data_IF_488313658424
#
_entry.id   IF_488313658424
#
_cell.length_a   1.000
_cell.length_b   1.000
_cell.length_c   1.000
_cell.angle_alpha   90.00
_cell.angle_beta   90.00
_cell.angle_gamma   90.00
#
_symmetry.space_group_name_H-M   'P 1'
#
loop_
_entity.id
_entity.type
_entity.pdbx_description
1 polymer ?
#
# COMPACT_ATOMS: atom_id res chain seq x y z
N UNK A 1 2.05 3.87 25.82
CA UNK A 1 2.45 3.03 24.54
C UNK A 1 1.19 2.76 23.60
N UNK A 2 2.08 3.11 21.93
CA UNK A 2 1.13 3.06 21.16
C UNK A 2 0.46 1.10 20.86
N UNK A 3 -0.99 1.28 20.45
CA UNK A 3 -1.35 0.03 20.29
C UNK A 3 -0.49 -0.94 19.23
N UNK A 4 -0.36 -2.33 19.07
CA UNK A 4 0.38 -2.62 18.04
C UNK A 4 -0.49 -2.58 16.71
N UNK A 5 -0.45 -2.57 15.59
CA UNK A 5 -0.88 -2.61 14.28
C UNK A 5 -0.68 -3.71 13.26
N UNK A 6 -1.58 -4.46 13.02
CA UNK A 6 -2.13 -5.30 11.96
C UNK A 6 -2.03 -5.03 10.39
N UNK A 7 -1.60 -5.26 9.93
CA UNK A 7 -1.71 -4.90 8.01
C UNK A 7 -1.57 -6.05 7.37
N UNK A 8 -2.18 -6.26 6.30
CA UNK A 8 -2.67 -7.23 5.26
C UNK A 8 -2.78 -6.98 3.97
N UNK A 9 -1.75 -7.52 3.28
CA UNK A 9 -1.62 -7.30 1.99
C UNK A 9 -2.43 -8.50 0.91
N UNK A 10 -3.42 -8.04 0.47
CA UNK A 10 -4.54 -8.61 -0.51
C UNK A 10 -4.11 -7.96 -2.01
N UNK A 11 -4.41 -9.07 -2.87
CA UNK A 11 -4.34 -8.17 -4.50
C UNK A 11 -5.63 -7.67 -4.48
N UNK A 12 -6.20 -8.01 -4.42
CA UNK A 12 -7.59 -6.93 -4.22
C UNK A 12 -8.06 -5.73 -3.01
N UNK A 13 -7.90 -6.00 -2.02
CA UNK A 13 -8.05 -5.22 -0.66
C UNK A 13 -6.64 -5.42 0.50
N UNK A 14 -6.30 -4.11 0.80
CA UNK A 14 -5.41 -3.71 1.81
C UNK A 14 -6.21 -3.66 2.83
N UNK A 15 -5.70 -4.68 4.31
CA UNK A 15 -6.47 -4.27 5.49
C UNK A 15 -5.69 -3.46 6.46
N UNK A 16 -6.39 -2.94 7.73
CA UNK A 16 -5.57 -2.65 8.76
C UNK A 16 -6.21 -3.03 10.09
N UNK A 17 -5.83 -3.68 10.98
CA UNK A 17 -6.18 -3.93 11.87
C UNK A 17 -6.16 -3.30 13.58
N UNK A 18 -6.12 -2.73 14.48
CA UNK A 18 -6.11 -2.19 15.74
C UNK A 18 -6.59 -3.35 16.76
N UNK A 19 -6.36 -3.40 17.90
CA UNK A 19 -7.22 -3.98 18.94
C UNK A 19 -8.44 -3.13 19.47
N UNK A 20 -9.39 -3.77 19.31
CA UNK A 20 -10.41 -3.12 19.88
C UNK A 20 -11.08 -2.06 18.53
N UNK A 21 -10.70 -2.44 18.14
CA UNK A 21 -11.66 -1.26 16.50
C UNK A 21 -11.58 -1.86 15.42
N UNK A 22 -13.06 -1.73 14.81
CA UNK A 22 -13.11 -2.67 13.37
C UNK A 22 -11.91 -2.12 12.16
N UNK A 23 -11.27 -3.37 11.81
CA UNK A 23 -10.90 -2.83 10.85
C UNK A 23 -11.12 -2.32 9.80
N UNK A 24 -10.04 -1.80 8.74
CA UNK A 24 -10.40 -0.75 7.66
C UNK A 24 -9.65 -1.48 6.78
N UNK A 25 -10.78 -1.88 5.85
CA UNK A 25 -10.02 -2.53 3.86
C UNK A 25 -10.28 -1.45 3.19
N UNK A 26 -9.61 -1.51 2.47
CA UNK A 26 -9.53 -0.66 1.27
C UNK A 26 -9.23 -1.26 0.21
N UNK A 27 -9.71 -1.02 -0.83
CA UNK A 27 -9.17 -1.69 -2.23
C UNK A 27 -7.53 -1.69 -2.47
N UNK A 28 -6.77 -2.67 -2.85
CA UNK A 28 -5.21 -2.56 -3.37
C UNK A 28 -5.31 -1.10 -4.36
N UNK A 29 -5.82 -0.14 -4.66
CA UNK A 29 -5.51 0.84 -5.06
C UNK A 29 -4.81 2.33 -4.60
N UNK A 30 -3.62 2.87 -5.11
CA UNK A 30 -3.12 4.00 -4.57
C UNK A 30 -3.48 5.35 -5.45
N UNK A 31 -4.36 6.10 -4.83
CA UNK A 31 -3.81 7.45 -5.70
C UNK A 31 -3.39 8.39 -4.93
N UNK A 32 -2.01 8.65 -5.79
CA UNK A 32 -1.17 9.91 -5.40
C UNK A 32 -1.73 10.97 -5.70
N UNK A 33 -1.65 12.42 -5.29
CA UNK A 33 -1.98 13.69 -5.16
C UNK A 33 -0.34 14.19 -5.42
N UNK A 34 -0.07 15.60 -6.07
CA UNK A 34 0.72 16.27 -6.28
C UNK A 34 1.43 17.34 -5.56
N UNK A 35 -0.05 17.68 -4.58
CA UNK A 35 -0.45 18.81 -3.62
C UNK A 35 -0.68 17.88 -2.27
N UNK A 36 -0.81 17.12 -2.03
CA UNK A 36 -1.94 15.83 -0.92
C UNK A 36 -1.13 14.75 -0.66
N UNK A 37 -1.18 13.90 0.85
CA UNK A 37 -1.02 12.76 1.18
C UNK A 37 -1.63 11.66 0.19
N UNK A 38 -1.10 10.59 -0.30
CA UNK A 38 -1.80 9.78 -1.05
C UNK A 38 -3.03 9.16 -0.43
N UNK A 39 -4.07 8.55 -1.08
CA UNK A 39 -4.52 7.94 -0.49
C UNK A 39 -5.11 6.27 -0.81
N UNK A 40 -6.11 5.35 -0.66
CA UNK A 40 -5.85 4.04 -0.85
C UNK A 40 -7.39 4.22 -1.03
N UNK A 41 -7.93 3.28 -1.75
CA UNK A 41 -9.02 2.64 -2.39
C UNK A 41 -10.24 3.50 -2.75
N UNK A 42 -9.46 4.99 -2.62
CA UNK A 42 -10.78 6.04 -3.34
C UNK A 42 -10.26 6.25 -4.92
N UNK A 43 -11.44 6.34 -5.61
CA UNK A 43 -11.32 6.42 -6.79
C UNK A 43 -11.05 8.28 -7.19
N UNK A 44 -10.30 8.66 -7.82
CA UNK A 44 -10.04 9.75 -8.04
C UNK A 44 -11.40 10.97 -7.76
N UNK A 45 -11.91 11.97 -7.23
CA UNK A 45 -12.64 13.14 -7.41
C UNK A 45 -11.91 13.58 -8.31
N UNK A 46 -13.13 13.74 -9.33
CA UNK A 46 -13.20 14.35 -11.21
C UNK A 46 -12.62 15.67 -10.89
N UNK A 47 -12.51 16.33 -9.47
CA UNK A 47 -12.37 17.96 -9.50
C UNK A 47 -10.96 17.87 -9.64
N UNK A 48 -10.29 17.20 -8.76
CA UNK A 48 -8.77 16.98 -8.58
C UNK A 48 -8.50 15.41 -9.10
N UNK A 49 -7.91 15.36 -10.33
CA UNK A 49 -7.13 14.01 -10.64
C UNK A 49 -6.33 13.82 -10.35
N UNK A 50 -6.04 12.39 -9.32
CA UNK A 50 -4.77 11.92 -8.94
C UNK A 50 -4.25 11.06 -9.76
N UNK A 51 -3.44 10.35 -10.02
CA UNK A 51 -2.68 9.45 -10.28
C UNK A 51 -3.32 8.29 -9.64
N UNK A 52 -3.75 7.03 -10.31
CA UNK A 52 -3.91 5.84 -9.89
C UNK A 52 -3.51 5.06 -10.19
N UNK A 53 -2.85 4.00 -9.21
CA UNK A 53 -1.93 3.04 -9.31
C UNK A 53 -2.60 1.82 -9.05
N UNK A 54 -2.04 0.75 -9.88
CA UNK A 54 -2.85 -0.72 -8.88
C UNK A 54 -2.15 -1.46 -10.00
N UNK A 55 -2.42 -2.90 -9.35
CA UNK A 55 -1.94 -4.09 -9.67
C UNK A 55 -0.50 -4.12 -9.16
N UNK A 56 0.23 -2.97 -7.75
CA UNK A 56 1.20 -2.74 -7.76
C UNK A 56 1.92 -4.41 -6.64
N UNK A 57 0.93 -5.23 -5.95
CA UNK A 57 0.61 -5.87 -5.19
C UNK A 57 1.37 -7.42 -6.14
N UNK A 58 0.98 -7.54 -7.36
CA UNK A 58 1.66 -8.27 -8.03
C UNK A 58 2.99 -8.20 -8.97
N UNK A 59 3.23 -6.68 -9.07
CA UNK A 59 4.83 -6.33 -9.30
C UNK A 59 6.16 -6.06 -8.40
N UNK A 60 5.53 -6.38 -7.40
CA UNK A 60 6.75 -6.51 -6.08
C UNK A 60 7.76 -7.30 -6.59
N UNK A 61 8.82 -6.88 -6.47
CA UNK A 61 10.10 -7.52 -6.87
C UNK A 61 10.51 -7.96 -8.40
N UNK A 62 9.38 -7.64 -9.16
CA UNK A 62 9.54 -7.44 -10.26
C UNK A 62 10.50 -6.25 -10.83
N UNK A 63 11.28 -6.51 -12.35
CA UNK A 63 12.07 -6.21 -12.56
C UNK A 63 11.18 -5.20 -13.50
N UNK A 64 10.50 -5.19 -13.80
CA UNK A 64 8.99 -4.05 -14.97
C UNK A 64 8.24 -3.60 -13.85
N UNK A 65 8.30 -1.98 -14.41
CA UNK A 65 7.41 -1.14 -13.48
C UNK A 65 5.99 -1.58 -13.71
N UNK A 66 5.62 -0.65 -12.97
CA UNK A 66 4.02 -0.07 -13.23
C UNK A 66 4.51 0.83 -14.21
N UNK A 67 2.99 1.06 -14.99
CA UNK A 67 3.41 2.36 -16.09
C UNK A 67 2.07 3.00 -15.81
N UNK A 68 2.08 4.15 -15.15
CA UNK A 68 0.92 4.97 -14.81
C UNK A 68 0.08 5.80 -16.14
N UNK A 69 -1.11 6.31 -15.89
CA UNK A 69 -1.69 6.44 -16.88
C UNK A 69 -1.01 8.11 -18.00
N UNK A 70 0.20 8.68 -16.71
CA UNK A 70 0.65 9.98 -17.47
C UNK A 70 1.93 9.58 -17.93
N UNK A 71 2.25 7.82 -18.19
CA UNK A 71 4.06 7.45 -18.77
C UNK A 71 4.51 7.41 -17.68
N UNK A 72 4.66 7.64 -16.49
CA UNK A 72 5.88 7.59 -15.43
C UNK A 72 5.58 6.09 -14.88
N UNK A 73 6.86 5.84 -14.67
CA UNK A 73 7.46 4.17 -14.22
C UNK A 73 7.44 4.20 -12.53
N UNK A 74 6.77 2.95 -12.22
CA UNK A 74 6.88 2.84 -10.49
C UNK A 74 6.64 1.58 -10.18
N UNK A 75 8.06 1.72 -9.54
CA UNK A 75 8.30 0.23 -8.57
C UNK A 75 7.80 -0.46 -8.04
N UNK A 76 6.78 -2.06 -7.95
CA UNK A 76 5.63 -2.67 -7.33
C UNK A 76 5.76 -2.39 -6.10
N UNK A 77 6.67 -2.66 -5.10
CA UNK A 77 7.39 -2.88 -3.75
C UNK A 77 7.31 -1.09 -3.09
N UNK A 78 7.30 -0.40 -4.41
CA UNK A 78 7.43 1.20 -3.19
C UNK A 78 6.41 1.84 -3.62
N UNK A 79 5.11 1.40 -3.90
CA UNK A 79 3.78 1.57 -4.48
C UNK A 79 2.78 1.11 -3.29
N UNK A 80 3.25 -0.49 -2.85
CA UNK A 80 2.51 -1.20 -2.04
C UNK A 80 3.69 -0.08 -0.72
N UNK A 81 4.48 -0.44 -0.11
CA UNK A 81 4.59 0.91 1.20
C UNK A 81 4.32 1.77 0.85
N UNK A 82 4.21 2.87 0.05
CA UNK A 82 3.43 3.91 0.60
C UNK A 82 1.65 3.53 0.64
N UNK A 83 1.28 2.74 -0.28
CA UNK A 83 -0.06 2.18 0.39
C UNK A 83 -0.42 1.99 1.51
N UNK A 84 0.66 1.04 1.93
CA UNK A 84 0.73 0.53 3.37
C UNK A 84 0.74 2.07 4.53
N UNK A 85 1.69 2.67 4.45
CA UNK A 85 1.97 3.83 5.05
C UNK A 85 0.74 4.63 5.22
N UNK A 86 0.04 4.72 4.45
CA UNK A 86 -1.40 5.51 3.84
C UNK A 86 -2.45 4.74 4.74
N UNK A 87 -2.69 3.18 4.68
CA UNK A 87 -3.35 2.39 5.72
C UNK A 87 -3.34 2.63 7.11
N UNK A 88 -1.82 2.79 7.13
CA UNK A 88 -1.54 3.21 9.00
C UNK A 88 -2.00 4.24 8.95
N UNK A 89 -2.14 5.26 8.28
CA UNK A 89 -2.25 6.90 8.93
C UNK A 89 -4.26 6.73 8.81
N UNK A 90 -4.62 6.18 7.85
CA UNK A 90 -6.57 5.89 7.79
C UNK A 90 -6.71 5.00 9.91
N UNK A 91 -5.80 4.94 10.79
CA UNK A 91 -5.73 3.99 11.39
C UNK A 91 -5.14 4.80 12.37
N UNK A 92 -4.82 5.56 12.29
CA UNK A 92 -3.62 6.35 13.43
C UNK A 92 -2.59 5.88 13.88
N UNK A 93 -1.81 4.95 12.99
CA UNK A 93 -0.83 4.68 13.00
C UNK A 93 -0.69 3.27 13.95
N UNK A 94 0.63 2.99 14.65
CA UNK A 94 0.26 1.72 15.92
C UNK A 94 2.23 1.06 15.71
N UNK A 95 2.45 0.52 16.84
CA UNK A 95 3.60 0.06 17.15
C UNK A 95 3.81 -0.92 18.15
N UNK A 96 4.37 -2.24 17.93
CA UNK A 96 4.84 -2.63 16.61
C UNK A 96 3.88 -2.85 15.23
N UNK A 97 4.55 -2.95 14.16
CA UNK A 97 3.48 -3.34 13.01
C UNK A 97 4.02 -4.67 12.50
N UNK A 98 2.97 -5.17 12.44
CA UNK A 98 3.30 -6.76 11.63
C UNK A 98 2.37 -6.88 10.41
N UNK A 99 2.81 -7.52 9.10
CA UNK A 99 2.39 -7.26 7.82
C UNK A 99 2.45 -8.75 7.35
N UNK A 100 0.93 -9.15 7.30
CA UNK A 100 0.52 -10.10 6.42
C UNK A 100 1.17 -10.07 4.92
N UNK A 101 1.74 -11.09 4.55
CA UNK A 101 2.21 -11.20 2.77
C UNK A 101 1.48 -12.65 2.38
N UNK A 102 1.28 -12.47 1.21
CA UNK A 102 1.07 -13.60 -0.03
C UNK A 102 2.11 -14.97 0.47
N UNK A 103 1.34 -16.15 0.45
CA UNK A 103 2.32 -17.11 1.15
C UNK A 103 3.51 -17.39 -0.15
N UNK A 104 2.86 -17.12 -1.29
CA UNK A 104 3.58 -17.58 -2.09
C UNK A 104 5.00 -16.64 -2.69
N UNK A 105 4.75 -15.62 -1.92
CA UNK A 105 5.93 -14.70 -2.01
C UNK A 105 7.54 -15.18 -1.31
N UNK A 106 8.39 -15.65 -2.46
CA UNK A 106 9.82 -16.04 -2.39
C UNK A 106 10.69 -15.11 -1.46
N UNK A 107 11.88 -15.11 -0.92
CA UNK A 107 12.57 -14.45 -0.61
C UNK A 107 13.20 -12.90 -1.16
N UNK A 108 13.16 -13.26 -2.44
CA UNK A 108 13.56 -11.94 -3.25
C UNK A 108 12.35 -10.71 -2.91
N UNK A 109 11.06 -11.18 -3.55
CA UNK A 109 9.74 -10.19 -2.84
C UNK A 109 9.94 -10.06 -1.59
N UNK A 110 10.33 -10.63 -1.32
CA UNK A 110 10.04 -10.32 0.38
C UNK A 110 11.06 -9.29 1.30
N UNK A 111 12.42 -9.78 0.04
CA UNK A 111 13.37 -8.52 0.39
C UNK A 111 13.06 -7.36 -0.09
N UNK A 112 12.74 -7.32 -1.12
CA UNK A 112 12.19 -5.51 -1.75
C UNK A 112 11.28 -5.41 -1.43
N UNK A 113 10.48 -5.74 -0.64
CA UNK A 113 9.14 -4.92 0.24
C UNK A 113 10.15 -4.42 1.24
N UNK A 114 10.65 -5.34 2.31
CA UNK A 114 11.72 -4.83 3.04
C UNK A 114 12.35 -4.14 2.92
N UNK A 115 12.75 -3.80 1.80
CA UNK A 115 13.37 -2.84 1.38
C UNK A 115 13.10 -1.21 1.04
N UNK A 116 11.65 -1.40 0.77
CA UNK A 116 10.70 -0.38 0.48
C UNK A 116 10.58 0.10 1.95
N UNK A 117 10.18 -0.03 3.07
CA UNK A 117 9.31 -0.35 3.81
C UNK A 117 10.80 0.50 5.24
N UNK A 118 12.17 0.56 4.40
CA UNK A 118 13.09 1.28 5.33
C UNK A 118 12.59 3.09 5.27
#
# INVERSE_FOLDING_TARGET
>A
MTEPLGLSIGMTNLVAARVGRPPVTRRSILTVYPDRAPEVGVPSDGAHPGLVLSGFVDRVGDPVPLVAADGSAHRGEVVLAEALAAMARLVDGGSPVAIAVPAHWGPGTLGALRGALR
#
